data_IF_493473918252
#
_entry.id   IF_493473918252
#
_cell.length_a   1.000
_cell.length_b   1.000
_cell.length_c   1.000
_cell.angle_alpha   90.00
_cell.angle_beta   90.00
_cell.angle_gamma   90.00
#
_symmetry.space_group_name_H-M   'P 1'
#
loop_
_entity.id
_entity.type
_entity.pdbx_description
1 polymer ?
#
# COMPACT_ATOMS: atom_id res chain seq x y z
N UNK A 1 0.74 -9.74 -49.81
CA UNK A 1 0.75 -9.55 -48.30
C UNK A 1 1.10 -8.12 -47.52
N UNK A 2 -0.07 -8.01 -46.21
CA UNK A 2 0.31 -7.54 -45.53
C UNK A 2 -1.34 -7.18 -45.16
N UNK A 3 -1.54 -7.72 -43.90
CA UNK A 3 -2.87 -7.74 -43.30
C UNK A 3 -2.31 -6.91 -42.23
N UNK A 4 -2.17 -6.07 -41.87
CA UNK A 4 -2.82 -5.43 -40.29
C UNK A 4 -3.72 -5.63 -39.55
N UNK A 5 -4.39 -6.58 -38.96
CA UNK A 5 -5.23 -6.51 -38.12
C UNK A 5 -5.42 -5.30 -37.06
N UNK A 6 -6.18 -4.28 -37.71
CA UNK A 6 -6.34 -3.05 -36.37
C UNK A 6 -7.05 -3.85 -35.32
N UNK A 7 -6.29 -3.83 -34.12
CA UNK A 7 -7.23 -4.15 -32.82
C UNK A 7 -8.17 -2.83 -32.53
N UNK A 8 -9.50 -3.15 -32.99
CA UNK A 8 -10.24 -2.03 -32.53
C UNK A 8 -10.44 -1.72 -31.14
N UNK A 9 -9.47 -1.15 -30.66
CA UNK A 9 -9.94 -0.79 -29.05
C UNK A 9 -10.74 -0.05 -28.41
N UNK A 10 -11.97 -0.46 -27.86
CA UNK A 10 -12.60 0.63 -27.34
C UNK A 10 -12.41 2.16 -27.00
N UNK A 11 -13.33 3.17 -28.01
CA UNK A 11 -12.54 4.43 -27.74
C UNK A 11 -13.30 5.13 -26.15
N UNK A 12 -12.86 6.17 -25.40
CA UNK A 12 -12.87 6.46 -23.91
C UNK A 12 -14.49 6.93 -24.32
N UNK A 13 -15.27 7.58 -25.78
CA UNK A 13 -16.22 8.00 -25.66
C UNK A 13 -17.30 6.80 -25.52
N UNK A 14 -17.16 5.53 -26.26
CA UNK A 14 -17.74 4.27 -25.71
C UNK A 14 -17.68 3.67 -24.48
N UNK A 15 -16.77 3.57 -23.83
CA UNK A 15 -16.58 3.27 -22.66
C UNK A 15 -17.06 4.76 -21.45
N UNK A 16 -17.80 5.36 -22.12
CA UNK A 16 -18.31 6.81 -21.26
C UNK A 16 -19.96 6.08 -21.57
N UNK A 17 -20.06 5.86 -22.77
CA UNK A 17 -21.58 5.64 -23.21
C UNK A 17 -21.80 4.40 -22.36
N UNK A 18 -21.06 3.04 -22.38
CA UNK A 18 -21.38 1.92 -21.48
C UNK A 18 -21.92 2.17 -20.17
N UNK A 19 -20.52 3.01 -19.27
CA UNK A 19 -20.84 3.28 -17.91
C UNK A 19 -21.98 3.97 -17.81
N UNK A 20 -22.44 5.14 -18.61
CA UNK A 20 -23.94 5.66 -18.41
C UNK A 20 -25.16 5.17 -18.88
N UNK A 21 -25.25 4.55 -19.48
CA UNK A 21 -25.99 3.40 -19.70
C UNK A 21 -26.47 2.45 -18.70
N UNK A 22 -25.42 1.61 -18.21
CA UNK A 22 -25.02 0.98 -16.72
C UNK A 22 -25.48 1.89 -15.73
N UNK A 23 -25.51 2.66 -15.43
CA UNK A 23 -25.62 3.75 -14.74
C UNK A 23 -26.85 3.94 -14.55
N UNK A 24 -27.71 3.86 -15.18
CA UNK A 24 -29.24 3.94 -15.50
C UNK A 24 -29.25 2.84 -15.13
N UNK A 25 -29.16 1.81 -15.91
CA UNK A 25 -29.16 -0.28 -15.52
C UNK A 25 -29.62 -0.18 -14.05
N UNK A 26 -28.72 0.37 -13.44
CA UNK A 26 -28.31 0.08 -12.34
C UNK A 26 -29.24 0.80 -10.98
N UNK A 27 -29.13 1.75 -11.52
CA UNK A 27 -30.34 3.07 -10.60
C UNK A 27 -32.05 2.49 -11.21
N UNK A 28 -32.22 1.62 -12.21
CA UNK A 28 -33.70 1.07 -12.25
C UNK A 28 -33.94 0.00 -11.29
N UNK A 29 -32.50 -0.40 -10.64
CA UNK A 29 -32.82 -1.56 -9.58
C UNK A 29 -32.56 -1.02 -8.42
N UNK A 30 -32.36 0.14 -8.25
CA UNK A 30 -31.63 0.39 -6.85
C UNK A 30 -32.30 -0.16 -5.53
N UNK A 31 -33.55 0.13 -5.67
CA UNK A 31 -34.82 -0.18 -4.69
C UNK A 31 -34.72 -1.84 -4.29
N UNK A 32 -34.78 -2.59 -5.22
CA UNK A 32 -34.89 -3.82 -4.92
C UNK A 32 -33.86 -4.64 -4.06
N UNK A 33 -34.38 -5.11 -2.99
CA UNK A 33 -33.35 -5.86 -2.33
C UNK A 33 -33.57 -7.61 -2.22
N UNK A 34 -32.78 -8.01 -2.96
CA UNK A 34 -32.05 -9.56 -3.41
C UNK A 34 -31.34 -9.90 -2.56
N UNK A 35 -31.71 -11.03 -2.25
CA UNK A 35 -30.97 -11.83 -0.40
C UNK A 35 -29.59 -12.42 -1.23
N UNK A 36 -28.63 -12.49 -0.39
CA UNK A 36 -27.48 -12.95 -1.01
C UNK A 36 -27.53 -14.47 -1.66
N UNK A 37 -27.27 -15.10 -2.53
CA UNK A 37 -27.26 -16.40 -2.24
C UNK A 37 -27.11 -17.33 -1.53
N UNK A 38 -27.37 -18.55 -1.13
CA UNK A 38 -27.13 -19.12 -0.03
C UNK A 38 -25.73 -19.71 -0.12
N UNK A 39 -24.69 -19.98 -1.19
CA UNK A 39 -23.69 -20.67 -1.36
C UNK A 39 -22.85 -19.56 -0.74
N UNK A 40 -22.69 -18.22 -1.45
CA UNK A 40 -22.51 -17.18 -1.35
C UNK A 40 -22.52 -16.67 0.40
N UNK A 41 -23.41 -16.85 1.08
CA UNK A 41 -23.70 -16.92 2.79
C UNK A 41 -22.64 -17.93 3.41
N UNK A 42 -22.96 -19.01 3.14
CA UNK A 42 -22.57 -20.24 3.82
C UNK A 42 -20.48 -20.02 3.99
N UNK A 43 -20.31 -19.84 2.70
CA UNK A 43 -18.95 -19.55 2.42
C UNK A 43 -18.84 -18.21 3.61
N UNK A 44 -19.41 -17.09 3.44
CA UNK A 44 -18.99 -15.86 4.37
C UNK A 44 -18.74 -16.46 5.60
N UNK A 45 -20.10 -17.04 6.62
CA UNK A 45 -20.29 -17.68 7.82
C UNK A 45 -18.72 -18.54 8.14
N UNK A 46 -18.59 -19.42 6.72
CA UNK A 46 -17.35 -20.66 7.60
C UNK A 46 -15.67 -19.88 7.29
N UNK A 47 -15.86 -18.80 7.00
CA UNK A 47 -14.49 -17.59 7.12
C UNK A 47 -13.75 -17.38 8.09
N UNK A 48 -13.38 -18.27 8.90
CA UNK A 48 -12.60 -18.17 9.82
C UNK A 48 -11.02 -17.86 9.76
N UNK A 49 -9.92 -18.51 10.21
CA UNK A 49 -8.80 -18.26 10.37
C UNK A 49 -7.72 -19.16 9.07
N UNK A 50 -8.68 -19.85 8.97
CA UNK A 50 -8.07 -20.83 7.42
C UNK A 50 -8.07 -19.98 6.14
N UNK A 51 -9.22 -19.85 6.25
CA UNK A 51 -9.82 -19.17 4.80
C UNK A 51 -9.13 -17.62 4.72
N UNK A 52 -8.46 -17.36 5.84
CA UNK A 52 -7.29 -16.16 5.64
C UNK A 52 -6.49 -16.75 4.47
N UNK A 53 -5.91 -17.89 4.85
CA UNK A 53 -4.71 -18.56 3.48
C UNK A 53 -5.65 -18.86 2.20
N UNK A 54 -6.79 -19.47 2.22
CA UNK A 54 -7.28 -19.73 1.09
C UNK A 54 -7.47 -18.41 0.25
N UNK A 55 -8.03 -17.03 0.59
CA UNK A 55 -7.89 -16.05 -0.26
C UNK A 55 -6.94 -15.46 -0.32
N UNK A 56 -5.44 -15.83 0.39
CA UNK A 56 -4.23 -15.85 -0.20
C UNK A 56 -3.67 -16.71 -1.19
N UNK A 57 -4.44 -17.93 -1.64
CA UNK A 57 -4.21 -18.83 -2.38
C UNK A 57 -4.84 -18.34 -3.67
N UNK A 58 -5.96 -18.06 -3.66
CA UNK A 58 -6.89 -17.53 -4.65
C UNK A 58 -6.10 -16.12 -5.16
N UNK A 59 -5.70 -15.11 -4.40
CA UNK A 59 -5.37 -13.85 -5.01
C UNK A 59 -3.65 -14.45 -5.61
N UNK A 60 -2.91 -15.28 -5.31
CA UNK A 60 -1.96 -15.41 -6.00
C UNK A 60 -1.67 -16.67 -6.80
N UNK A 61 -3.26 -17.56 -7.09
CA UNK A 61 -3.22 -18.34 -8.34
C UNK A 61 -3.83 -17.79 -9.57
N UNK A 62 -4.56 -16.59 -9.39
CA UNK A 62 -4.87 -15.27 -10.55
C UNK A 62 -3.96 -15.19 -11.94
N UNK A 63 -4.29 -15.00 -12.96
CA UNK A 63 -3.44 -15.04 -13.65
C UNK A 63 -3.10 -13.34 -13.71
N UNK A 64 -1.78 -12.84 -14.32
CA UNK A 64 -0.92 -12.04 -14.38
C UNK A 64 -1.51 -11.12 -15.35
N UNK A 65 -2.28 -10.49 -15.99
CA UNK A 65 -2.39 -9.71 -17.22
C UNK A 65 -0.96 -8.51 -16.32
N UNK A 66 -0.59 -7.83 -17.54
CA UNK A 66 -0.03 -6.72 -18.24
C UNK A 66 -0.67 -5.33 -18.69
N UNK A 67 -1.09 -4.22 -18.23
CA UNK A 67 -0.97 -3.00 -18.73
C UNK A 67 -0.69 -2.07 -17.47
N UNK A 68 0.21 -2.37 -17.64
CA UNK A 68 1.57 -0.93 -16.98
C UNK A 68 0.67 -0.70 -15.59
N UNK A 69 0.85 0.69 -15.00
CA UNK A 69 0.20 0.90 -13.86
C UNK A 69 -1.09 0.81 -13.41
N UNK A 70 -1.85 0.08 -14.68
CA UNK A 70 -3.32 -0.26 -13.66
C UNK A 70 -3.05 -1.72 -13.28
N UNK A 71 -2.12 -2.38 -13.60
CA UNK A 71 -1.95 -3.96 -12.93
C UNK A 71 -0.99 -3.89 -11.96
N UNK A 72 0.14 -3.36 -12.12
CA UNK A 72 1.35 -2.86 -11.09
C UNK A 72 0.81 -2.29 -9.83
N UNK A 73 0.94 -2.55 -8.42
CA UNK A 73 0.51 -2.77 -7.25
C UNK A 73 1.96 -1.09 -6.97
N UNK A 74 1.69 0.15 -6.55
CA UNK A 74 2.20 1.51 -6.65
C UNK A 74 2.81 1.16 -5.35
N UNK A 75 4.23 1.49 -4.65
CA UNK A 75 4.78 1.82 -3.52
C UNK A 75 5.51 2.86 -3.14
N UNK A 76 5.85 2.74 -1.62
CA UNK A 76 6.37 4.23 -1.25
C UNK A 76 7.57 3.96 -1.58
N UNK A 77 8.30 4.97 -2.24
CA UNK A 77 9.81 5.13 -2.43
C UNK A 77 10.42 5.31 -1.09
N UNK A 78 11.45 4.49 -1.20
CA UNK A 78 12.61 3.68 0.05
C UNK A 78 12.79 4.98 0.75
N UNK A 79 13.53 5.97 -0.04
CA UNK A 79 14.03 6.87 0.58
C UNK A 79 13.30 7.92 1.75
N UNK A 80 11.72 7.71 1.07
CA UNK A 80 10.78 8.37 2.03
C UNK A 80 10.45 7.48 3.44
N UNK A 81 10.73 6.60 3.65
CA UNK A 81 9.68 5.82 4.74
C UNK A 81 10.09 6.53 6.24
N UNK A 82 11.54 6.62 6.30
CA UNK A 82 12.20 7.07 7.55
C UNK A 82 11.72 8.35 7.69
N UNK A 83 11.08 8.90 6.79
CA UNK A 83 10.86 10.90 6.69
C UNK A 83 9.21 10.86 7.51
N UNK A 84 8.72 9.91 6.20
CA UNK A 84 7.17 9.61 7.00
C UNK A 84 6.78 8.86 8.38
N UNK A 85 7.41 8.36 8.66
CA UNK A 85 7.82 7.35 10.34
C UNK A 85 8.21 8.28 11.50
N UNK A 86 8.39 9.68 10.69
CA UNK A 86 8.94 10.96 11.61
C UNK A 86 8.21 12.22 11.59
N UNK A 87 7.52 12.32 10.46
CA UNK A 87 6.18 13.27 10.67
C UNK A 87 4.96 13.35 10.92
N UNK A 88 4.72 11.83 11.25
CA UNK A 88 3.55 11.65 11.93
C UNK A 88 3.50 10.09 11.72
N UNK A 89 3.01 9.31 13.18
CA UNK A 89 3.88 7.91 13.94
C UNK A 89 3.07 7.01 12.67
N UNK A 90 1.92 7.01 11.98
CA UNK A 90 1.02 6.15 11.41
C UNK A 90 0.98 6.24 10.01
N UNK A 91 1.31 7.42 9.72
CA UNK A 91 1.09 7.58 7.85
C UNK A 91 2.17 6.77 7.09
N UNK A 92 3.12 6.03 7.55
CA UNK A 92 3.99 5.22 6.39
C UNK A 92 3.00 3.66 6.72
N UNK A 93 1.82 3.35 7.94
CA UNK A 93 1.49 2.12 7.73
C UNK A 93 0.11 2.14 7.62
N UNK A 94 -0.94 3.35 7.63
CA UNK A 94 -1.93 3.58 6.58
C UNK A 94 -1.31 3.88 5.03
N UNK A 95 -0.32 4.25 4.65
CA UNK A 95 -0.36 4.22 3.17
C UNK A 95 0.18 2.71 2.69
N UNK A 96 1.01 1.80 3.93
CA UNK A 96 1.48 0.64 3.04
C UNK A 96 -0.49 -0.31 3.53
N UNK A 97 -1.17 0.08 3.95
CA UNK A 97 -2.02 -0.76 4.06
C UNK A 97 -2.97 -0.24 2.79
N UNK A 98 -3.24 0.85 2.66
CA UNK A 98 -3.82 1.38 1.60
C UNK A 98 -3.25 0.48 0.04
N UNK A 99 -2.09 0.68 -0.36
CA UNK A 99 -1.29 -0.09 -1.42
C UNK A 99 -1.57 -1.30 -1.45
N UNK A 100 -1.80 -2.20 -0.17
CA UNK A 100 -2.67 -3.59 -0.05
C UNK A 100 -3.59 -3.80 -0.23
N UNK A 101 -4.64 -2.49 0.16
CA UNK A 101 -5.89 -2.47 -0.46
C UNK A 101 -6.20 -2.27 -1.98
N UNK A 102 -5.62 -1.42 -2.33
CA UNK A 102 -5.50 -1.31 -3.87
C UNK A 102 -4.85 -2.83 -4.81
N UNK A 103 -3.91 -3.07 -4.29
CA UNK A 103 -4.13 -4.91 -4.54
C UNK A 103 -5.31 -6.08 -4.73
N UNK A 104 -5.98 -5.31 -3.73
CA UNK A 104 -6.81 -6.74 -3.22
C UNK A 104 -8.34 -6.19 -4.72
N UNK A 105 -8.41 -4.52 -5.01
CA UNK A 105 -8.83 -4.19 -5.82
C UNK A 105 -8.26 -4.67 -7.27
N UNK A 106 -6.95 -4.88 -7.71
CA UNK A 106 -6.66 -5.34 -8.57
C UNK A 106 -7.02 -7.05 -8.84
N UNK A 107 -6.77 -7.49 -7.55
CA UNK A 107 -7.30 -8.97 -7.60
C UNK A 107 -8.70 -9.10 -7.65
N UNK A 108 -9.66 -8.43 -7.47
CA UNK A 108 -11.04 -8.30 -7.44
C UNK A 108 -11.30 -7.91 -9.52
N UNK A 109 -9.91 -7.48 -9.87
CA UNK A 109 -10.29 -7.16 -11.16
C UNK A 109 -9.85 -7.67 -12.10
N UNK A 110 -8.36 -8.81 -11.57
CA UNK A 110 -8.39 -10.10 -12.50
C UNK A 110 -8.79 -10.97 -12.67
N UNK A 111 -9.82 -10.87 -11.54
CA UNK A 111 -10.85 -12.47 -11.41
C UNK A 111 -11.75 -12.18 -11.76
N UNK A 112 -12.25 -10.82 -12.37
CA UNK A 112 -13.40 -10.56 -13.45
C UNK A 112 -12.66 -10.51 -14.79
N UNK A 113 -11.84 -10.26 -14.98
CA UNK A 113 -11.17 -10.32 -16.31
C UNK A 113 -10.71 -11.91 -16.98
N UNK A 114 -10.34 -13.13 -16.02
CA UNK A 114 -10.35 -14.44 -16.00
C UNK A 114 -11.81 -15.19 -16.28
N UNK A 115 -12.67 -14.87 -15.46
CA UNK A 115 -13.98 -15.05 -16.09
C UNK A 115 -14.75 -14.38 -17.00
N UNK A 116 -14.25 -13.61 -17.84
CA UNK A 116 -14.58 -12.60 -18.66
C UNK A 116 -13.86 -13.66 -20.07
N UNK A 117 -12.90 -13.73 -20.21
CA UNK A 117 -12.08 -14.03 -21.16
C UNK A 117 -12.56 -15.67 -20.97
N UNK A 118 -13.38 -16.92 -19.81
CA UNK A 118 -13.20 -18.29 -20.02
C UNK A 118 -15.02 -17.96 -20.80
N UNK A 119 -15.53 -17.03 -20.34
CA UNK A 119 -17.07 -17.12 -20.96
C UNK A 119 -16.66 -16.69 -22.21
N UNK A 120 -16.07 -15.34 -22.83
CA UNK A 120 -15.93 -15.72 -24.36
C UNK A 120 -15.39 -16.33 -24.90
N UNK A 121 -14.45 -17.12 -24.72
CA UNK A 121 -13.83 -18.51 -25.72
C UNK A 121 -14.89 -19.36 -25.62
N UNK A 122 -15.90 -19.60 -24.19
CA UNK A 122 -17.46 -20.68 -24.41
C UNK A 122 -18.21 -19.76 -25.99
N UNK A 123 -18.74 -18.75 -25.40
CA UNK A 123 -19.51 -18.07 -26.44
C UNK A 123 -18.62 -18.38 -27.70
N UNK A 124 -17.74 -18.16 -28.36
CA UNK A 124 -16.89 -18.42 -29.85
C UNK A 124 -16.77 -19.54 -30.09
N UNK A 125 -16.94 -20.65 -29.35
CA UNK A 125 -16.72 -21.62 -29.57
C UNK A 125 -18.26 -22.36 -29.77
N UNK A 126 -19.37 -21.54 -29.37
CA UNK A 126 -21.11 -22.11 -30.05
C UNK A 126 -21.82 -20.80 -29.98
N UNK A 127 -21.40 -20.42 -30.86
CA UNK A 127 -22.21 -18.76 -31.39
C UNK A 127 -23.66 -18.54 -31.01
N UNK A 128 -24.24 -19.89 -32.02
CA UNK A 128 -25.58 -20.53 -32.23
C UNK A 128 -26.32 -21.01 -31.38
N UNK A 129 -25.51 -20.75 -29.74
CA UNK A 129 -26.27 -21.08 -28.28
C UNK A 129 -27.89 -20.30 -28.17
N UNK A 130 -28.55 -20.52 -27.39
CA UNK A 130 -29.72 -20.02 -27.08
C UNK A 130 -29.32 -19.03 -25.97
N UNK A 131 -28.30 -19.19 -25.30
CA UNK A 131 -27.93 -18.17 -24.18
C UNK A 131 -26.75 -17.72 -24.41
N UNK A 132 -26.24 -17.61 -25.56
CA UNK A 132 -25.49 -16.07 -26.06
C UNK A 132 -25.85 -14.94 -25.81
N UNK A 133 -26.79 -14.60 -25.84
CA UNK A 133 -27.43 -13.27 -25.98
C UNK A 133 -27.08 -13.02 -24.31
N UNK A 134 -27.42 -13.76 -23.33
CA UNK A 134 -27.33 -13.86 -22.18
C UNK A 134 -25.66 -13.95 -21.54
N UNK A 135 -24.81 -14.58 -21.71
CA UNK A 135 -23.95 -14.89 -22.12
C UNK A 135 -22.92 -13.70 -22.57
N UNK A 136 -23.08 -13.04 -23.50
CA UNK A 136 -22.96 -11.02 -23.68
C UNK A 136 -23.36 -10.63 -22.70
N UNK A 137 -24.32 -10.43 -22.04
CA UNK A 137 -24.86 -9.75 -20.63
C UNK A 137 -23.77 -9.98 -19.73
N UNK A 138 -23.62 -10.63 -19.27
CA UNK A 138 -22.80 -11.39 -18.20
C UNK A 138 -21.39 -10.63 -18.43
N UNK A 139 -20.54 -11.65 -19.41
CA UNK A 139 -19.45 -10.85 -20.28
C UNK A 139 -19.29 -8.96 -20.24
N UNK A 140 -20.51 -8.77 -20.39
CA UNK A 140 -20.51 -7.50 -20.12
C UNK A 140 -20.55 -6.61 -19.13
N UNK A 141 -21.13 -7.23 -17.87
CA UNK A 141 -21.40 -6.85 -16.32
C UNK A 141 -19.65 -7.20 -16.04
N UNK A 142 -18.89 -8.68 -16.13
CA UNK A 142 -17.92 -8.76 -15.90
C UNK A 142 -16.55 -8.09 -16.26
N UNK A 143 -17.14 -7.50 -17.81
CA UNK A 143 -15.68 -6.35 -18.12
C UNK A 143 -16.00 -5.29 -16.77
N UNK A 144 -16.97 -4.71 -17.12
CA UNK A 144 -17.42 -3.31 -16.00
C UNK A 144 -17.00 -3.70 -14.79
N UNK A 145 -17.04 -4.73 -13.66
CA UNK A 145 -16.78 -4.99 -12.91
C UNK A 145 -14.97 -4.99 -12.79
N UNK A 146 -14.20 -5.88 -13.71
CA UNK A 146 -12.96 -5.70 -14.06
C UNK A 146 -12.28 -4.17 -14.41
N UNK A 147 -12.97 -3.58 -15.37
CA UNK A 147 -12.65 -1.99 -15.16
C UNK A 147 -13.09 -1.43 -13.83
N UNK A 148 -13.95 -1.31 -13.33
CA UNK A 148 -13.83 -0.97 -11.41
C UNK A 148 -12.60 -1.25 -10.40
N UNK A 149 -12.59 -2.22 -10.83
CA UNK A 149 -11.46 -3.14 -10.04
C UNK A 149 -10.37 -2.67 -9.90
N UNK A 150 -9.55 -2.37 -11.70
CA UNK A 150 -8.00 -1.29 -11.77
C UNK A 150 -8.61 0.02 -11.68
N UNK A 151 -9.66 0.68 -11.98
CA UNK A 151 -9.49 1.82 -11.55
C UNK A 151 -10.06 2.26 -10.19
N UNK A 152 -10.41 2.04 -9.54
CA UNK A 152 -10.68 1.90 -8.03
C UNK A 152 -9.30 1.86 -7.25
N UNK A 153 -8.21 0.71 -7.56
CA UNK A 153 -7.19 0.89 -7.17
C UNK A 153 -6.00 1.77 -7.91
N UNK A 154 -6.24 2.27 -8.87
CA UNK A 154 -5.42 3.64 -9.72
C UNK A 154 -5.98 4.37 -8.45
N UNK A 155 -7.15 5.13 -8.56
CA UNK A 155 -7.59 6.16 -7.43
C UNK A 155 -6.71 6.08 -5.87
N UNK A 156 -7.00 4.56 -5.72
CA UNK A 156 -6.31 4.95 -3.91
C UNK A 156 -4.95 4.74 -4.48
N UNK A 157 -4.12 4.23 -5.24
CA UNK A 157 -2.79 4.90 -5.49
C UNK A 157 -2.19 5.95 -5.96
N UNK A 158 -3.50 7.03 -6.19
CA UNK A 158 -3.08 8.39 -6.56
C UNK A 158 -3.77 8.98 -4.83
N UNK A 159 -4.41 8.49 -4.24
CA UNK A 159 -4.65 9.03 -2.56
C UNK A 159 -3.35 8.83 -2.07
N UNK A 160 -3.04 7.68 -2.43
CA UNK A 160 -2.29 7.07 -1.44
C UNK A 160 -0.61 8.28 -1.97
N UNK A 161 0.06 8.82 -3.35
CA UNK A 161 0.76 9.35 -3.37
C UNK A 161 0.61 11.27 -2.64
N UNK A 162 -0.65 11.42 -3.24
CA UNK A 162 -1.31 12.67 -2.32
C UNK A 162 -1.29 12.53 -0.70
N UNK A 163 -1.11 11.54 -0.18
CA UNK A 163 -0.98 11.39 1.13
C UNK A 163 0.31 11.66 1.56
N UNK A 164 1.34 10.85 0.80
CA UNK A 164 2.98 10.82 1.15
C UNK A 164 3.03 12.23 0.61
N UNK A 165 2.86 12.88 -0.51
CA UNK A 165 3.10 14.86 -0.45
C UNK A 165 2.87 15.31 0.79
N UNK A 166 1.80 14.92 1.39
CA UNK A 166 0.96 15.90 2.51
C UNK A 166 2.06 15.32 3.61
N UNK A 167 2.17 13.96 3.87
CA UNK A 167 3.06 13.77 4.88
C UNK A 167 4.65 14.03 4.67
N UNK A 168 4.75 14.44 4.01
CA UNK A 168 6.32 14.66 3.10
C UNK A 168 6.27 16.76 3.26
N UNK A 169 5.28 17.52 3.62
CA UNK A 169 4.88 18.93 3.60
C UNK A 169 5.55 19.46 2.14
N UNK A 170 5.59 18.66 0.96
CA UNK A 170 5.45 18.93 -0.66
C UNK A 170 4.34 20.22 -0.36
N UNK A 171 4.75 21.33 -0.84
CA UNK A 171 3.37 22.20 -1.04
C UNK A 171 3.15 22.47 -2.57
N UNK A 172 3.74 22.63 -3.64
CA UNK A 172 3.58 22.21 -4.87
C UNK A 172 3.94 20.84 -5.54
N UNK A 173 3.55 19.34 -5.85
CA UNK A 173 3.42 18.77 -6.27
C UNK A 173 2.94 18.12 -7.28
N UNK A 174 2.29 18.09 -8.31
CA UNK A 174 1.58 17.70 -9.82
C UNK A 174 2.14 16.94 -10.45
N UNK A 175 2.63 15.73 -10.59
CA UNK A 175 3.07 15.42 -11.91
C UNK A 175 1.73 13.83 -11.99
N UNK A 176 1.18 14.06 -12.79
CA UNK A 176 0.11 12.45 -12.95
C UNK A 176 0.65 12.22 -14.61
N UNK A 177 1.58 12.70 -14.89
CA UNK A 177 2.13 12.21 -16.22
C UNK A 177 3.19 11.14 -16.23
N UNK A 178 3.05 10.47 -15.35
CA UNK A 178 4.00 9.51 -14.58
C UNK A 178 3.48 8.08 -15.48
N UNK A 179 4.17 7.46 -16.58
CA UNK A 179 3.87 6.30 -17.30
C UNK A 179 4.81 4.73 -16.34
N UNK A 180 4.23 3.93 -16.15
CA UNK A 180 5.14 3.01 -15.65
C UNK A 180 6.05 3.26 -14.15
N UNK A 181 5.39 3.88 -13.12
CA UNK A 181 6.32 4.15 -12.33
C UNK A 181 5.58 2.95 -10.91
N UNK A 182 5.87 2.40 -10.55
CA UNK A 182 5.83 0.74 -9.73
C UNK A 182 6.12 1.72 -8.09
N UNK A 183 6.47 2.90 -8.27
CA UNK A 183 7.21 3.94 -7.50
C UNK A 183 5.82 5.66 -7.07
N UNK A 184 5.68 5.41 -6.28
CA UNK A 184 5.18 6.51 -6.41
C UNK A 184 5.13 8.29 -6.39
N UNK A 185 6.49 8.33 -6.76
CA UNK A 185 7.18 9.40 -7.25
C UNK A 185 8.72 8.98 -8.22
N UNK A 186 8.95 9.51 -9.09
CA UNK A 186 10.31 9.33 -10.17
C UNK A 186 11.35 9.59 -9.57
N UNK A 187 12.62 8.88 -9.80
CA UNK A 187 13.63 9.23 -9.57
C UNK A 187 14.37 10.96 -9.65
N UNK A 188 13.70 11.52 -10.65
CA UNK A 188 13.63 12.84 -11.29
C UNK A 188 13.27 13.56 -9.64
N UNK A 189 11.41 13.30 -9.48
CA UNK A 189 10.91 14.08 -8.83
C UNK A 189 11.57 13.53 -7.14
N UNK A 190 12.28 12.63 -7.04
CA UNK A 190 12.58 12.44 -5.73
C UNK A 190 13.95 13.39 -5.81
N UNK A 191 14.59 13.28 -6.98
CA UNK A 191 15.74 14.05 -6.62
C UNK A 191 15.37 15.79 -6.58
N UNK A 192 14.51 16.37 -6.99
CA UNK A 192 14.32 17.71 -6.94
C UNK A 192 13.36 17.86 -5.89
N UNK A 193 12.69 16.73 -4.77
CA UNK A 193 12.28 16.70 -3.96
C UNK A 193 13.02 16.76 -3.00
N UNK A 194 14.78 16.30 -2.82
CA UNK A 194 16.14 16.05 -1.80
C UNK A 194 16.43 17.47 -1.92
N UNK A 195 16.69 17.62 -3.38
CA UNK A 195 17.43 19.13 -3.41
C UNK A 195 16.49 20.15 -2.42
N UNK A 196 15.23 20.56 -3.00
CA UNK A 196 14.31 21.20 -2.02
C UNK A 196 14.65 21.16 -0.56
N UNK A 197 14.54 19.91 -0.03
CA UNK A 197 14.95 20.00 1.33
C UNK A 197 16.39 19.82 1.90
N UNK A 198 17.53 20.12 0.72
CA UNK A 198 19.00 20.56 1.13
C UNK A 198 18.73 21.85 1.22
N UNK A 199 18.20 22.72 0.15
CA UNK A 199 18.07 23.74 0.16
C UNK A 199 17.44 24.36 1.29
N UNK A 200 16.19 24.01 1.88
CA UNK A 200 15.41 24.25 2.73
C UNK A 200 16.33 23.77 4.09
N UNK A 201 16.82 23.23 4.46
CA UNK A 201 18.39 22.80 5.17
C UNK A 201 19.42 24.04 4.98
N UNK A 202 19.76 23.84 4.50
CA UNK A 202 20.60 25.76 4.11
C UNK A 202 20.15 26.50 4.93
N UNK A 203 18.87 27.45 4.06
CA UNK A 203 17.94 28.13 4.76
C UNK A 203 17.80 28.32 6.10
N UNK A 204 17.72 27.07 6.37
CA UNK A 204 17.50 27.33 8.19
C UNK A 204 18.37 27.30 8.58
N UNK A 205 19.67 26.62 8.32
CA UNK A 205 21.21 27.14 9.01
C UNK A 205 21.65 28.07 9.21
N UNK A 206 21.35 29.28 7.81
CA UNK A 206 21.93 30.85 7.63
C UNK A 206 20.86 31.11 8.98
N UNK A 207 19.56 31.39 8.76
CA UNK A 207 18.87 32.14 9.72
C UNK A 207 19.21 31.33 11.38
N UNK A 208 19.34 30.27 10.98
CA UNK A 208 19.57 29.77 12.94
C UNK A 208 20.74 30.19 13.66
N UNK A 209 21.93 30.67 12.25
CA UNK A 209 23.37 31.53 12.63
C UNK A 209 23.22 32.32 13.82
N UNK A 210 22.21 32.99 13.72
CA UNK A 210 21.81 34.35 14.52
C UNK A 210 21.49 33.99 15.65
N UNK A 211 22.00 32.93 16.45
CA UNK A 211 21.46 32.17 18.00
C UNK A 211 22.95 32.17 19.05
N UNK A 212 23.60 33.11 18.60
CA UNK A 212 25.36 33.11 19.99
C UNK A 212 25.53 34.64 20.07
N UNK A 213 24.67 35.16 21.24
CA UNK A 213 24.95 36.79 21.71
C UNK A 213 24.55 36.71 23.20
N UNK A 214 23.96 36.03 23.99
CA UNK A 214 24.12 36.55 25.52
C UNK A 214 24.57 35.55 25.92
N UNK A 215 25.63 34.77 26.68
CA UNK A 215 25.94 34.09 27.78
C UNK A 215 27.81 33.90 27.79
N UNK A 216 28.20 35.16 28.16
CA UNK A 216 29.80 35.54 28.69
C UNK A 216 29.64 35.95 30.10
N UNK A 217 29.00 35.36 31.21
CA UNK A 217 29.36 35.14 32.50
C UNK A 217 29.49 33.97 33.19
N UNK A 218 30.44 33.13 33.87
CA UNK A 218 31.60 34.03 34.21
C UNK A 218 33.23 32.42 33.91
N UNK A 219 34.05 32.92 33.92
CA UNK A 219 35.18 32.50 34.26
C UNK A 219 35.85 32.58 35.39
N UNK A 220 36.00 31.94 36.74
CA UNK A 220 37.27 32.11 37.39
C UNK A 220 37.47 30.82 38.21
N UNK A 221 38.37 29.98 38.19
CA UNK A 221 39.00 29.34 39.73
C UNK A 221 39.04 29.30 41.31
N UNK A 222 38.55 27.90 41.74
CA UNK A 222 38.05 28.18 42.90
C UNK A 222 38.61 26.46 43.64
N UNK A 223 39.64 26.53 44.05
CA UNK A 223 39.89 25.54 44.95
C UNK A 223 39.72 25.61 46.22
N UNK A 224 38.56 24.80 46.58
CA UNK A 224 37.53 25.50 48.30
C UNK A 224 38.06 24.24 49.29
N UNK A 225 38.10 24.17 50.41
CA UNK A 225 38.47 22.58 51.31
C UNK A 225 37.49 23.63 52.03
N UNK A 226 35.70 22.97 52.39
CA UNK A 226 35.27 22.85 53.61
C UNK A 226 34.52 21.64 54.20
N UNK A 227 34.24 21.22 54.93
CA UNK A 227 34.31 20.51 56.25
C UNK A 227 33.38 21.10 56.94
N UNK A 228 32.17 20.30 57.22
CA UNK A 228 31.58 19.75 58.71
C UNK A 228 29.87 20.10 57.71
N UNK A 229 28.95 19.48 58.90
CA UNK A 229 29.22 18.20 59.68
C UNK A 229 28.06 17.68 59.23
N UNK A 230 27.94 16.02 58.80
CA UNK A 230 27.09 15.67 60.08
C UNK A 230 26.06 15.13 60.66
N UNK A 231 25.55 14.00 60.64
CA UNK A 231 25.66 12.63 61.04
C UNK A 231 25.20 11.39 60.32
N UNK A 232 25.28 10.66 60.52
CA UNK A 232 24.27 9.29 60.00
C UNK A 232 25.05 7.93 59.78
N UNK A 233 25.30 6.82 60.69
CA UNK A 233 25.78 5.54 60.34
C UNK A 233 24.75 4.08 60.67
N UNK A 234 25.08 3.80 59.53
CA UNK A 234 24.85 2.20 59.85
C UNK A 234 25.11 1.02 58.19
N UNK A 235 25.80 0.98 57.52
CA UNK A 235 26.85 -0.42 58.05
C UNK A 235 26.52 -1.63 57.42
N UNK A 236 27.07 -2.44 56.56
CA UNK A 236 26.57 -3.69 55.78
C UNK A 236 27.09 -3.46 54.45
N UNK A 237 28.37 -4.13 53.78
CA UNK A 237 29.14 -5.68 53.71
C UNK A 237 27.94 -6.20 53.42
N UNK A 238 28.45 -7.01 52.66
CA UNK A 238 29.09 -7.48 51.40
C UNK A 238 28.95 -7.77 50.10
N UNK A 239 29.53 -7.57 49.18
CA UNK A 239 30.48 -8.46 48.29
C UNK A 239 30.48 -9.54 48.04
N UNK A 240 30.97 -10.18 47.28
CA UNK A 240 31.01 -11.46 46.19
C UNK A 240 29.41 -11.58 45.32
N UNK A 241 29.86 -12.15 44.31
CA UNK A 241 31.04 -12.68 43.32
C UNK A 241 30.88 -13.18 41.80
N UNK A 242 31.47 -12.79 40.73
CA UNK A 242 31.89 -13.42 39.45
C UNK A 242 30.44 -14.56 39.22
N UNK A 243 30.29 -13.66 37.94
CA UNK A 243 30.06 -15.06 36.14
C UNK A 243 31.52 -15.71 36.09
N UNK A 244 31.64 -16.84 35.67
CA UNK A 244 30.95 -17.15 34.40
C UNK A 244 30.94 -18.64 34.26
N UNK A 245 30.39 -18.76 33.16
CA UNK A 245 31.10 -20.02 31.95
C UNK A 245 29.83 -21.89 32.52
N UNK A 246 29.14 -22.10 31.38
CA UNK A 246 28.77 -23.00 30.15
C UNK A 246 29.56 -24.28 30.48
N UNK A 247 28.64 -25.05 30.69
CA UNK A 247 29.23 -26.79 29.60
C UNK A 247 27.75 -27.18 29.54
N UNK A 248 27.38 -28.18 28.39
CA UNK A 248 26.64 -29.62 28.06
C UNK A 248 27.84 -30.28 28.00
N UNK A 249 26.92 -31.62 28.10
CA UNK A 249 26.76 -32.16 26.97
C UNK A 249 25.78 -33.55 27.44
N UNK A 250 24.73 -34.15 25.81
CA UNK A 250 23.73 -34.71 25.88
C UNK A 250 24.10 -36.30 26.86
N UNK A 251 22.86 -36.94 26.46
CA UNK A 251 22.13 -38.35 26.22
C UNK A 251 20.22 -38.03 26.38
N UNK A 252 20.05 -38.63 25.38
CA UNK A 252 19.91 -40.54 25.09
C UNK A 252 20.44 -41.53 26.02
N UNK A 253 19.10 -42.46 26.06
CA UNK A 253 18.45 -43.05 24.61
C UNK A 253 16.76 -43.69 26.36
N UNK A 254 16.00 -44.62 25.78
CA UNK A 254 15.64 -45.06 24.49
C UNK A 254 13.84 -45.31 24.55
N UNK A 255 12.84 -45.43 23.77
CA UNK A 255 11.95 -46.91 23.65
C UNK A 255 11.59 -47.61 25.08
N UNK A 256 9.83 -47.77 25.23
CA UNK A 256 9.42 -48.36 23.99
C UNK A 256 7.95 -47.61 23.88
#
# INVERSE_FOLDING_TARGET
>A
MNHESGEDHPNDSQLRALFAEFAKEWQSSKDAKYPLPPEVHAGLESLGSESSNELKRFQRDLVKYEAGDWTQMGAINTVFIQRLKKTTLESNAVIQQRYKDADRLRATGRAATEVYEELGNIINSNPDNELTQQLFEITGKLAKLAIFGFASAKDMDKESKNLIAKSLKLHEYIDDNSTNKTMAFSEEDVAHIREQWHQDKLIRAAIGGKRYGNQQQQWQRGRGRGRGRGNGYRSGFGTWGSRPQRSEPANHQQQQ
#
